data_IF_841979980466
#
_entry.id   IF_841979980466
#
_cell.length_a   1.000
_cell.length_b   1.000
_cell.length_c   1.000
_cell.angle_alpha   90.00
_cell.angle_beta   90.00
_cell.angle_gamma   90.00
#
_symmetry.space_group_name_H-M   'P 1'
#
loop_
_entity.id
_entity.type
_entity.pdbx_description
1 polymer ?
#
# COMPACT_ATOMS: atom_id res chain seq x y z
N UNK A 1 5.55 4.88 15.13
CA UNK A 1 4.64 4.02 15.68
C UNK A 1 3.80 3.21 15.50
N UNK A 2 4.15 2.14 15.62
CA UNK A 2 4.15 1.49 16.91
C UNK A 2 6.16 1.29 17.16
N UNK A 3 6.61 2.02 17.84
CA UNK A 3 8.06 2.21 17.86
C UNK A 3 7.94 2.14 19.53
N UNK A 4 7.36 2.17 20.11
CA UNK A 4 7.34 2.51 21.97
C UNK A 4 8.07 1.36 21.93
N UNK A 5 8.46 0.22 21.67
CA UNK A 5 9.21 -0.68 21.61
C UNK A 5 10.43 -1.02 20.47
N UNK A 6 11.46 -1.32 21.02
CA UNK A 6 12.87 -1.76 20.30
C UNK A 6 12.66 -2.71 19.52
N UNK A 7 12.84 -2.87 18.51
CA UNK A 7 12.66 -4.10 17.35
C UNK A 7 12.84 -5.60 18.00
N UNK A 8 14.07 -6.08 19.03
CA UNK A 8 14.33 -6.84 19.76
C UNK A 8 13.30 -7.42 20.97
N UNK A 9 12.17 -6.48 21.48
CA UNK A 9 11.33 -6.93 22.06
C UNK A 9 10.02 -6.62 21.57
N UNK A 10 9.99 -6.96 20.23
CA UNK A 10 8.50 -7.08 19.80
C UNK A 10 8.11 -8.70 19.07
N UNK A 11 7.25 -9.01 19.65
CA UNK A 11 7.03 -10.61 19.32
C UNK A 11 6.49 -11.03 18.05
N UNK A 12 5.76 -9.68 17.52
CA UNK A 12 5.49 -9.70 16.20
C UNK A 12 5.51 -8.87 15.37
N UNK A 13 7.33 -8.30 14.87
CA UNK A 13 7.73 -7.49 14.32
C UNK A 13 7.13 -6.45 13.24
N UNK A 14 6.15 -7.36 12.08
CA UNK A 14 5.48 -7.05 11.25
C UNK A 14 4.29 -6.55 11.72
N UNK A 15 3.23 -6.30 12.74
CA UNK A 15 2.61 -5.57 13.36
C UNK A 15 2.18 -4.18 12.89
N UNK A 16 3.36 -3.66 13.16
CA UNK A 16 3.40 -2.25 13.35
C UNK A 16 2.80 -1.58 11.66
N UNK A 17 2.66 -2.17 11.12
CA UNK A 17 1.78 -1.82 9.59
C UNK A 17 0.10 -1.51 9.96
N UNK A 18 -0.13 -2.86 10.33
CA UNK A 18 -1.61 -2.70 11.05
C UNK A 18 -2.17 -1.78 12.32
N UNK A 19 -1.36 -1.52 12.77
CA UNK A 19 -1.55 -0.10 13.68
C UNK A 19 -0.90 1.15 13.37
N UNK A 20 -0.80 1.51 12.22
CA UNK A 20 -0.23 2.47 11.38
C UNK A 20 -1.62 2.82 10.78
N UNK A 21 -1.91 1.33 10.08
CA UNK A 21 -3.38 1.20 9.20
C UNK A 21 -4.59 1.95 10.02
N UNK A 22 -4.49 1.67 11.31
CA UNK A 22 -5.88 2.22 12.04
C UNK A 22 -5.40 3.69 12.62
N UNK A 23 -4.40 3.95 12.63
CA UNK A 23 -3.89 5.62 13.16
C UNK A 23 -4.26 6.15 11.71
N UNK A 24 -3.88 5.82 10.98
CA UNK A 24 -3.99 6.86 9.43
C UNK A 24 -5.76 6.59 8.77
N UNK A 25 -6.45 6.03 9.20
CA UNK A 25 -8.00 5.43 9.45
C UNK A 25 -8.69 6.92 10.16
N UNK A 26 -8.46 6.68 11.67
CA UNK A 26 -8.64 7.38 11.89
C UNK A 26 -8.25 9.11 11.77
N UNK A 27 -6.86 9.53 11.33
CA UNK A 27 -6.49 10.79 10.88
C UNK A 27 -7.25 10.96 9.69
N UNK A 28 -7.63 9.79 8.75
CA UNK A 28 -8.33 10.09 7.44
C UNK A 28 -9.79 10.92 7.75
N UNK A 29 -10.16 10.03 8.65
CA UNK A 29 -11.77 10.49 9.25
C UNK A 29 -11.76 11.77 9.65
N UNK A 30 -10.53 12.49 10.65
CA UNK A 30 -10.66 13.61 11.13
C UNK A 30 -10.72 15.06 10.09
N UNK A 31 -9.53 14.13 8.61
CA UNK A 31 -9.25 15.45 7.90
C UNK A 31 -10.64 15.39 7.00
N UNK A 32 -11.44 14.33 6.83
CA UNK A 32 -12.71 14.39 5.61
C UNK A 32 -13.86 15.45 6.61
N UNK A 33 -13.51 15.14 8.08
CA UNK A 33 -14.88 15.81 8.36
C UNK A 33 -14.05 17.65 8.34
N UNK A 34 -12.76 17.75 8.35
CA UNK A 34 -12.23 19.00 8.13
C UNK A 34 -12.49 19.72 7.20
N UNK A 35 -12.37 18.75 6.05
CA UNK A 35 -12.67 19.38 4.72
C UNK A 35 -14.25 19.51 3.85
N UNK A 36 -15.30 19.16 4.75
CA UNK A 36 -16.40 19.35 5.06
C UNK A 36 -16.54 20.59 5.75
N UNK A 37 -15.52 21.07 6.49
CA UNK A 37 -16.15 22.46 7.18
C UNK A 37 -15.60 23.30 6.60
N UNK A 38 -14.12 23.46 5.93
CA UNK A 38 -13.05 24.14 5.82
C UNK A 38 -12.20 23.56 4.86
N UNK A 39 -12.93 23.35 3.50
CA UNK A 39 -12.10 22.46 2.13
C UNK A 39 -10.67 23.51 1.76
N UNK A 40 -10.45 24.86 2.14
CA UNK A 40 -9.05 25.06 1.48
C UNK A 40 -8.13 24.91 2.85
N UNK A 41 -8.24 25.46 4.29
CA UNK A 41 -7.52 24.74 5.07
C UNK A 41 -6.84 23.22 5.10
N UNK A 42 -8.29 21.95 4.93
CA UNK A 42 -7.51 20.94 4.60
C UNK A 42 -7.02 20.64 3.68
N UNK A 43 -7.08 20.79 2.31
CA UNK A 43 -6.09 20.91 0.74
C UNK A 43 -4.70 21.63 1.97
N UNK A 44 -4.34 22.59 2.10
CA UNK A 44 -2.85 23.26 2.58
C UNK A 44 -2.12 22.29 3.82
N UNK A 45 -2.94 21.95 5.17
CA UNK A 45 -2.79 20.80 5.57
C UNK A 45 -2.31 19.59 5.23
N UNK A 46 -3.18 19.06 4.01
CA UNK A 46 -2.75 18.14 3.45
C UNK A 46 -1.44 17.84 2.72
N UNK A 47 -1.60 19.14 1.53
CA UNK A 47 -0.38 19.22 0.94
C UNK A 47 1.21 19.59 1.69
N UNK A 48 0.92 20.47 2.75
CA UNK A 48 1.59 20.27 3.51
C UNK A 48 2.20 19.03 4.50
N UNK A 49 1.25 18.15 4.74
CA UNK A 49 1.72 16.64 5.59
C UNK A 49 2.32 15.90 4.29
N UNK A 50 1.94 15.79 2.92
CA UNK A 50 2.63 15.16 2.27
C UNK A 50 3.58 15.37 1.82
N UNK A 51 4.19 16.99 1.44
CA UNK A 51 5.78 17.34 1.40
C UNK A 51 6.51 17.05 2.90
N UNK A 52 6.06 17.75 3.82
CA UNK A 52 6.53 17.22 5.12
C UNK A 52 7.03 15.51 5.13
N UNK A 53 6.00 14.56 4.69
CA UNK A 53 6.73 12.92 4.39
C UNK A 53 7.49 12.82 3.32
N UNK A 54 7.64 13.52 2.46
CA UNK A 54 8.40 13.38 1.26
C UNK A 54 9.80 13.03 1.71
N UNK A 55 9.66 14.75 2.27
CA UNK A 55 11.21 15.27 2.77
C UNK A 55 12.11 14.25 3.86
N UNK A 56 10.81 14.00 4.84
CA UNK A 56 11.11 12.98 5.84
C UNK A 56 11.60 11.73 5.20
N UNK A 57 10.75 11.29 4.44
CA UNK A 57 11.37 9.75 3.65
C UNK A 57 12.50 9.65 3.03
N UNK A 58 12.92 10.87 2.51
CA UNK A 58 14.16 11.10 1.46
C UNK A 58 15.45 11.12 2.88
N UNK A 59 15.19 12.22 3.39
CA UNK A 59 16.02 12.14 5.04
C UNK A 59 16.38 10.35 5.36
N UNK A 60 15.53 9.83 5.49
CA UNK A 60 15.42 8.19 6.48
C UNK A 60 16.46 7.48 5.68
N UNK A 61 15.95 7.59 4.27
CA UNK A 61 16.58 6.90 2.88
C UNK A 61 18.24 7.01 2.89
N UNK A 62 18.08 8.44 2.88
CA UNK A 62 19.74 9.32 2.61
C UNK A 62 20.39 8.80 4.06
N UNK A 63 19.90 8.63 5.19
CA UNK A 63 20.75 8.41 6.12
C UNK A 63 20.96 7.27 6.95
N UNK A 64 19.96 5.95 6.11
CA UNK A 64 20.34 4.66 6.19
C UNK A 64 21.03 3.65 5.80
N UNK A 65 21.62 4.88 3.81
CA UNK A 65 22.69 4.44 3.33
C UNK A 65 24.43 4.08 4.20
N UNK A 66 24.41 5.23 5.06
CA UNK A 66 25.41 5.50 5.44
C UNK A 66 26.49 4.14 6.75
N UNK A 67 25.54 3.77 7.17
CA UNK A 67 25.70 2.98 8.36
C UNK A 67 25.60 1.34 8.02
N UNK A 68 25.53 1.38 6.91
CA UNK A 68 25.70 -0.64 6.79
C UNK A 68 26.43 -0.66 4.91
N UNK A 69 28.18 -0.84 5.18
CA UNK A 69 28.90 -1.28 4.32
C UNK A 69 28.57 -2.73 4.07
N UNK A 70 27.92 -2.81 2.93
CA UNK A 70 27.09 -4.24 2.27
C UNK A 70 28.30 -4.70 1.58
N UNK A 71 28.47 -6.13 1.70
CA UNK A 71 29.28 -6.42 0.54
C UNK A 71 28.84 -7.75 -0.50
N UNK A 72 27.73 -7.73 -0.57
CA UNK A 72 27.24 -8.91 -1.10
C UNK A 72 25.42 -8.03 -1.97
N UNK A 73 24.91 -7.94 -3.28
CA UNK A 73 24.07 -7.73 -3.78
C UNK A 73 22.83 -8.36 -3.26
N UNK A 74 22.30 -9.38 -2.71
CA UNK A 74 21.34 -9.88 -2.22
C UNK A 74 20.91 -8.96 -1.05
N UNK A 75 21.93 -9.20 -0.19
CA UNK A 75 21.63 -8.68 1.00
C UNK A 75 21.46 -6.36 1.08
N UNK A 76 22.00 -6.18 -0.24
CA UNK A 76 21.83 -4.61 -0.30
C UNK A 76 20.19 -5.11 -0.85
N UNK A 77 19.51 -5.69 -1.38
CA UNK A 77 18.68 -5.71 -1.91
C UNK A 77 17.64 -6.15 -0.95
N UNK A 78 17.39 -6.96 -0.33
CA UNK A 78 16.67 -7.03 0.63
C UNK A 78 16.48 -5.94 1.81
N UNK A 79 17.45 -5.39 1.93
CA UNK A 79 17.74 -4.30 3.22
C UNK A 79 16.98 -3.31 2.56
N UNK A 80 16.89 -3.02 1.18
CA UNK A 80 16.70 -1.45 0.89
C UNK A 80 14.96 -1.82 0.97
N UNK A 81 14.63 -3.13 0.59
CA UNK A 81 13.15 -3.55 0.48
C UNK A 81 12.25 -3.14 1.99
N UNK A 82 13.53 -3.75 3.15
CA UNK A 82 12.79 -3.14 4.16
C UNK A 82 13.21 -1.69 4.50
N UNK A 83 14.07 -1.26 4.22
CA UNK A 83 14.13 0.12 4.02
C UNK A 83 12.99 1.32 3.60
N UNK A 84 12.51 0.91 2.31
CA UNK A 84 11.37 1.03 2.08
C UNK A 84 9.66 0.80 3.18
N UNK A 85 9.75 -0.39 3.29
CA UNK A 85 8.98 -0.85 3.86
C UNK A 85 8.49 -0.47 5.46
N UNK A 86 9.92 -0.14 5.92
CA UNK A 86 10.16 0.40 7.74
C UNK A 86 9.21 1.67 7.32
N UNK A 87 9.44 3.02 6.49
CA UNK A 87 9.26 4.15 5.57
C UNK A 87 8.02 4.41 6.30
N UNK A 88 7.21 4.59 7.44
CA UNK A 88 6.38 4.63 7.82
C UNK A 88 5.73 6.18 7.04
N UNK A 89 6.37 7.46 6.46
CA UNK A 89 6.10 8.27 5.75
C UNK A 89 5.92 7.73 4.43
N UNK A 90 5.98 7.37 3.72
CA UNK A 90 5.94 6.48 2.24
C UNK A 90 4.33 6.23 2.87
N UNK A 91 3.92 5.90 3.41
CA UNK A 91 2.34 5.32 3.52
C UNK A 91 1.73 6.76 3.68
N UNK A 92 1.70 7.71 4.13
CA UNK A 92 1.06 8.94 4.35
C UNK A 92 0.38 9.56 2.95
N UNK A 93 0.72 8.95 1.40
CA UNK A 93 0.45 9.76 0.83
C UNK A 93 -0.59 8.80 -0.06
N UNK A 94 -0.84 7.31 0.06
CA UNK A 94 -1.70 7.07 -0.34
C UNK A 94 -3.35 7.17 0.42
N UNK A 95 -3.23 7.71 1.71
CA UNK A 95 -4.06 8.03 2.86
C UNK A 95 -4.48 8.94 2.03
N UNK A 96 -3.72 10.57 1.95
CA UNK A 96 -4.19 11.25 1.65
C UNK A 96 -4.66 11.61 0.34
N UNK A 97 -4.11 10.77 -1.00
CA UNK A 97 -4.92 10.39 -2.03
C UNK A 97 -6.40 9.99 -1.72
N UNK A 98 -6.33 8.65 -0.65
CA UNK A 98 -7.43 8.26 -1.02
C UNK A 98 -9.10 9.62 0.08
N UNK A 99 -8.67 10.11 0.49
CA UNK A 99 -8.86 11.42 1.43
C UNK A 99 -9.38 12.32 -0.12
N UNK A 100 -9.02 12.84 -0.74
CA UNK A 100 -9.13 13.27 -2.00
C UNK A 100 -10.08 12.86 -2.86
N UNK A 101 -10.04 11.53 -3.05
CA UNK A 101 -10.98 10.44 -4.15
C UNK A 101 -12.25 10.07 -3.39
N UNK A 102 -12.14 10.51 -1.95
CA UNK A 102 -13.52 10.01 -1.17
C UNK A 102 -14.39 11.54 -1.27
N UNK A 103 -13.78 12.39 -0.85
CA UNK A 103 -14.09 14.08 -1.55
C UNK A 103 -14.54 14.18 -3.14
N UNK A 104 -13.65 13.58 -4.45
CA UNK A 104 -13.86 13.69 -5.02
C UNK A 104 -15.55 13.42 -5.92
N UNK A 105 -15.54 11.71 -5.45
CA UNK A 105 -16.81 10.94 -5.36
C UNK A 105 -18.07 11.61 -4.68
N UNK A 106 -17.88 12.25 -3.91
CA UNK A 106 -18.96 12.81 -3.08
C UNK A 106 -19.74 13.84 -3.41
N UNK A 107 -18.83 14.67 -3.91
CA UNK A 107 -19.17 15.81 -4.69
C UNK A 107 -19.91 15.63 -6.49
N UNK A 108 -19.01 14.98 -6.95
CA UNK A 108 -19.52 14.04 -8.05
C UNK A 108 -20.44 13.10 -8.50
N UNK A 109 -21.23 12.90 -7.45
CA UNK A 109 -22.28 11.73 -7.10
C UNK A 109 -22.00 10.06 -8.00
N UNK A 110 -20.80 10.24 -7.90
CA UNK A 110 -20.18 8.72 -8.88
C UNK A 110 -20.56 9.08 -10.29
N UNK A 111 -20.79 10.42 -10.99
CA UNK A 111 -20.69 10.54 -11.92
C UNK A 111 -19.90 11.36 -12.69
N UNK A 112 -18.84 10.75 -12.99
CA UNK A 112 -17.66 12.11 -13.21
C UNK A 112 -17.25 12.30 -14.90
N UNK A 113 -17.89 13.36 -15.28
CA UNK A 113 -17.74 13.47 -16.84
C UNK A 113 -16.13 14.03 -17.50
N UNK A 114 -15.96 13.31 -18.32
CA UNK A 114 -14.27 13.35 -19.00
C UNK A 114 -14.21 13.28 -19.89
N UNK A 115 -13.65 14.48 -20.79
CA UNK A 115 -13.54 14.50 -21.91
C UNK A 115 -12.71 13.11 -23.02
N UNK A 116 -12.98 12.91 -23.80
CA UNK A 116 -12.13 11.42 -24.34
C UNK A 116 -10.96 11.78 -23.95
N UNK A 117 -10.39 12.86 -24.51
CA UNK A 117 -9.44 13.46 -24.69
C UNK A 117 -8.34 13.22 -23.60
N UNK A 118 -8.84 13.82 -22.66
CA UNK A 118 -8.65 13.76 -21.45
C UNK A 118 -8.30 12.40 -20.35
N UNK A 119 -9.00 11.60 -20.69
CA UNK A 119 -9.24 10.20 -20.55
C UNK A 119 -8.65 8.86 -21.16
N UNK A 120 -7.88 9.82 -22.40
CA UNK A 120 -6.72 9.04 -23.32
C UNK A 120 -5.67 9.38 -22.88
N UNK A 121 -5.53 10.97 -22.53
CA UNK A 121 -4.22 11.32 -22.61
C UNK A 121 -3.57 10.44 -21.29
N UNK A 122 -4.59 10.44 -20.10
CA UNK A 122 -4.29 10.22 -18.84
C UNK A 122 -4.02 8.54 -18.63
N UNK A 123 -4.79 7.87 -19.58
CA UNK A 123 -4.03 6.47 -20.09
C UNK A 123 -2.73 6.69 -20.45
N UNK A 124 -2.14 7.12 -21.39
CA UNK A 124 -1.29 6.99 -21.92
C UNK A 124 0.41 7.60 -21.26
N UNK A 125 0.09 8.50 -20.30
CA UNK A 125 0.40 9.00 -19.10
C UNK A 125 1.14 7.86 -18.40
N UNK A 126 -0.60 7.54 -17.80
CA UNK A 126 0.28 5.77 -17.11
C UNK A 126 0.69 4.92 -17.82
N UNK A 127 0.63 4.64 -18.82
CA UNK A 127 1.48 3.53 -19.56
C UNK A 127 3.21 3.97 -19.42
N UNK A 128 2.93 5.39 -19.97
CA UNK A 128 4.63 6.20 -19.94
C UNK A 128 5.51 6.08 -18.40
N UNK A 129 4.77 6.20 -17.53
CA UNK A 129 4.92 6.10 -16.07
C UNK A 129 5.40 4.52 -15.42
N UNK A 130 4.59 3.53 -15.98
CA UNK A 130 4.90 2.11 -15.90
C UNK A 130 5.91 1.91 -16.69
N UNK A 131 6.21 2.18 -18.16
CA UNK A 131 7.51 1.48 -18.64
C UNK A 131 8.72 2.52 -18.27
N UNK A 132 8.72 3.54 -17.64
CA UNK A 132 9.44 4.44 -16.87
C UNK A 132 10.01 3.17 -15.45
N UNK A 133 9.26 3.10 -14.39
CA UNK A 133 9.42 2.48 -13.74
C UNK A 133 9.99 1.51 -13.48
N UNK A 134 9.22 0.35 -14.65
CA UNK A 134 9.98 -0.76 -15.12
C UNK A 134 11.52 -1.09 -15.71
N UNK A 135 11.39 -0.47 -16.35
CA UNK A 135 12.85 0.23 -17.11
C UNK A 135 13.86 0.93 -16.78
N UNK A 136 13.26 2.33 -16.38
CA UNK A 136 14.26 3.62 -15.94
C UNK A 136 14.81 3.85 -14.71
N UNK A 137 13.94 3.31 -13.76
CA UNK A 137 14.50 3.07 -12.50
C UNK A 137 15.67 2.74 -12.20
N UNK A 138 15.87 1.48 -12.64
CA UNK A 138 17.60 0.82 -12.38
C UNK A 138 18.61 1.59 -13.18
N UNK A 139 18.32 2.46 -14.87
CA UNK A 139 20.00 2.94 -14.98
C UNK A 139 19.75 4.90 -14.26
N UNK A 140 18.74 4.95 -14.02
CA UNK A 140 18.95 6.27 -13.35
C UNK A 140 19.56 6.39 -12.27
N UNK A 141 19.24 5.46 -11.26
CA UNK A 141 19.75 4.98 -9.96
C UNK A 141 21.29 4.90 -9.70
N UNK A 142 21.95 4.45 -10.85
CA UNK A 142 23.81 4.28 -11.20
C UNK A 142 24.15 5.46 -11.51
N UNK A 143 23.55 6.73 -11.74
CA UNK A 143 24.39 8.04 -12.39
C UNK A 143 23.92 8.71 -11.37
N UNK A 144 22.91 8.40 -10.48
CA UNK A 144 22.63 9.96 -9.27
C UNK A 144 23.54 9.81 -8.31
N UNK A 145 24.02 10.79 -7.76
CA UNK A 145 24.90 11.40 -6.20
C UNK A 145 23.74 11.36 -4.77
N UNK A 146 24.05 10.52 -4.21
CA UNK A 146 23.10 9.60 -2.87
C UNK A 146 22.03 10.40 -2.59
N UNK A 147 21.83 11.59 -2.50
CA UNK A 147 21.09 12.38 -1.87
C UNK A 147 19.60 12.16 -3.29
N UNK A 148 20.06 13.10 -4.35
CA UNK A 148 19.56 12.68 -5.49
C UNK A 148 18.62 11.00 -5.82
N UNK A 149 19.27 9.66 -5.60
CA UNK A 149 19.33 8.81 -5.37
C UNK A 149 17.76 8.09 -3.89
N UNK A 150 17.78 9.08 -2.91
CA UNK A 150 16.87 8.68 -1.89
C UNK A 150 15.88 9.41 -2.37
N UNK A 151 16.13 10.76 -2.93
CA UNK A 151 15.21 11.38 -3.39
C UNK A 151 14.06 10.66 -3.92
N UNK A 152 14.59 10.26 -5.23
CA UNK A 152 13.94 9.80 -6.81
C UNK A 152 13.49 8.58 -6.24
N UNK A 153 13.82 7.21 -5.47
CA UNK A 153 12.81 6.56 -4.77
C UNK A 153 11.77 6.72 -4.19
N UNK A 154 11.78 7.88 -3.61
CA UNK A 154 10.37 8.38 -2.57
C UNK A 154 9.29 9.00 -4.15
N UNK A 155 10.15 9.59 -4.47
CA UNK A 155 9.42 9.96 -5.53
C UNK A 155 8.36 8.94 -6.72
N UNK A 156 9.30 7.82 -6.77
CA UNK A 156 8.73 6.66 -7.86
C UNK A 156 7.81 6.17 -6.82
N UNK A 157 7.67 5.91 -5.46
CA UNK A 157 6.39 5.44 -4.87
C UNK A 157 5.40 6.57 -4.72
N UNK A 158 5.64 7.96 -4.78
CA UNK A 158 4.53 8.78 -5.27
C UNK A 158 3.78 8.79 -6.43
N UNK A 159 4.42 8.45 -7.78
CA UNK A 159 4.14 8.12 -8.66
C UNK A 159 3.56 6.73 -8.96
N UNK A 160 3.87 5.65 -8.38
CA UNK A 160 3.12 4.22 -8.11
C UNK A 160 1.61 4.74 -7.40
N UNK A 161 1.68 5.68 -6.39
CA UNK A 161 0.40 6.11 -5.92
C UNK A 161 -0.45 7.10 -7.04
N UNK A 162 0.04 7.70 -7.42
CA UNK A 162 -0.49 8.62 -8.88
C UNK A 162 -1.51 7.62 -10.04
N UNK A 163 -0.43 6.56 -10.25
CA UNK A 163 -0.73 5.26 -10.88
C UNK A 163 -2.46 5.13 -10.70
N UNK A 164 -2.22 4.49 -9.79
CA UNK A 164 -3.28 4.06 -8.60
C UNK A 164 -4.52 4.77 -8.75
N UNK A 165 -4.63 5.99 -8.39
CA UNK A 165 -5.36 6.99 -7.98
C UNK A 165 -5.80 7.43 -9.51
N UNK A 166 -5.11 7.22 -10.67
CA UNK A 166 -5.41 7.79 -12.09
C UNK A 166 -6.49 6.21 -12.47
N UNK A 167 -6.33 5.23 -11.66
CA UNK A 167 -7.00 4.30 -12.28
C UNK A 167 -8.32 4.16 -11.69
N UNK A 168 -8.58 4.68 -10.59
CA UNK A 168 -9.25 4.91 -9.44
C UNK A 168 -10.45 5.88 -10.24
N UNK A 169 -9.63 6.99 -10.47
CA UNK A 169 -10.72 8.31 -11.39
C UNK A 169 -11.29 7.63 -12.47
N UNK A 170 -10.38 6.98 -13.32
CA UNK A 170 -10.92 6.56 -15.11
C UNK A 170 -12.01 5.14 -14.85
N UNK A 171 -11.65 4.86 -13.38
CA UNK A 171 -13.15 3.90 -12.80
C UNK A 171 -14.26 4.47 -12.90
N UNK A 172 -14.65 5.78 -12.16
CA UNK A 172 -15.36 6.71 -12.09
C UNK A 172 -16.05 7.30 -13.21
N UNK A 173 -15.46 7.62 -14.10
CA UNK A 173 -15.56 8.16 -15.50
C UNK A 173 -16.61 7.59 -16.56
N UNK A 174 -17.58 8.13 -17.40
CA UNK A 174 -18.39 7.79 -18.44
C UNK A 174 -17.47 6.61 -19.36
N UNK A 175 -16.62 6.68 -19.39
CA UNK A 175 -15.77 5.53 -20.72
C UNK A 175 -15.40 4.26 -19.46
N UNK A 176 -15.20 4.19 -18.05
CA UNK A 176 -14.82 3.81 -16.96
C UNK A 176 -15.21 2.20 -16.55
N UNK A 177 -16.44 1.92 -17.43
CA UNK A 177 -16.88 1.21 -17.11
C UNK A 177 -17.09 -0.28 -16.65
N UNK A 178 -15.84 -0.67 -18.02
CA UNK A 178 -14.92 -1.81 -17.70
C UNK A 178 -14.22 -2.51 -16.85
N UNK A 179 -13.24 -0.64 -16.25
CA UNK A 179 -12.50 -0.71 -15.14
C UNK A 179 -13.35 -1.19 -14.14
N UNK A 180 -14.74 -0.29 -13.88
CA UNK A 180 -15.66 -0.35 -12.45
C UNK A 180 -15.89 -1.76 -12.56
N UNK A 181 -16.23 -2.48 -13.05
CA UNK A 181 -17.11 -3.81 -13.09
C UNK A 181 -15.94 -4.70 -12.83
N UNK A 182 -14.51 -4.33 -13.00
CA UNK A 182 -13.35 -5.47 -12.79
C UNK A 182 -13.14 -4.83 -10.96
N UNK A 183 -13.32 -3.83 -10.61
CA UNK A 183 -12.55 -3.45 -9.30
C UNK A 183 -13.88 -3.43 -8.62
N UNK A 184 -15.16 -3.92 -8.80
CA UNK A 184 -16.39 -3.71 -8.16
C UNK A 184 -16.84 -5.30 -8.05
N UNK A 185 -15.97 -6.17 -8.82
CA UNK A 185 -16.18 -7.67 -8.32
C UNK A 185 -16.39 -8.26 -7.68
N UNK A 186 -17.45 -9.25 -6.82
CA UNK A 186 -18.08 -9.99 -5.79
C UNK A 186 -16.54 -10.12 -4.75
N UNK A 187 -15.58 -11.34 -5.79
CA UNK A 187 -14.45 -11.30 -5.18
C UNK A 187 -13.38 -10.60 -4.51
N UNK A 188 -13.19 -9.78 -5.09
CA UNK A 188 -12.27 -8.69 -4.78
C UNK A 188 -12.56 -8.20 -3.35
N UNK A 189 -14.16 -8.01 -3.30
CA UNK A 189 -14.57 -7.18 -1.86
C UNK A 189 -14.28 -8.54 -0.64
N UNK A 190 -14.61 -9.73 -1.11
CA UNK A 190 -14.16 -10.76 -0.39
C UNK A 190 -12.60 -11.37 0.16
N UNK A 191 -11.57 -10.62 -0.79
CA UNK A 191 -10.17 -10.94 -0.71
C UNK A 191 -10.09 -9.46 -0.02
N UNK A 192 -10.98 -7.86 -0.15
CA UNK A 192 -10.59 -7.14 0.52
C UNK A 192 -10.60 -7.32 2.39
N UNK A 193 -11.93 -8.07 3.04
CA UNK A 193 -12.17 -8.48 4.46
C UNK A 193 -10.83 -9.65 4.96
N UNK A 194 -10.34 -10.36 3.58
CA UNK A 194 -9.30 -11.48 4.48
C UNK A 194 -8.11 -10.62 4.59
N UNK A 195 -7.52 -9.26 3.80
CA UNK A 195 -6.38 -8.45 3.78
C UNK A 195 -5.54 -8.30 4.87
N UNK A 196 -5.84 -8.05 6.34
CA UNK A 196 -5.73 -7.32 7.80
C UNK A 196 -5.48 -9.36 8.04
N UNK A 197 -6.22 -9.94 8.13
CA UNK A 197 -5.63 -11.68 8.30
C UNK A 197 -4.34 -12.38 7.10
N UNK A 198 -4.06 -11.47 6.19
CA UNK A 198 -3.01 -12.26 5.30
C UNK A 198 -1.88 -11.45 5.61
N UNK A 199 -1.91 -10.24 6.17
CA UNK A 199 -0.88 -9.43 6.62
C UNK A 199 -0.30 -10.14 8.21
N UNK A 200 -0.75 -10.37 8.68
CA UNK A 200 -0.40 -10.85 9.67
C UNK A 200 -0.18 -12.09 9.89
N UNK A 201 -0.20 -13.41 8.89
CA UNK A 201 -0.09 -14.72 8.94
C UNK A 201 1.19 -14.92 7.54
N UNK A 202 1.16 -14.21 6.92
CA UNK A 202 2.08 -14.40 5.35
C UNK A 202 3.41 -14.57 6.27
N UNK A 203 3.97 -13.42 7.30
CA UNK A 203 5.15 -13.25 7.57
C UNK A 203 5.27 -14.89 8.62
N UNK A 204 4.58 -15.28 9.31
CA UNK A 204 4.56 -16.31 9.71
C UNK A 204 4.74 -17.82 8.85
N UNK A 205 4.28 -17.84 7.95
CA UNK A 205 3.83 -19.08 6.87
C UNK A 205 5.28 -19.09 6.04
N UNK A 206 5.81 -17.87 5.65
CA UNK A 206 7.25 -17.89 5.09
C UNK A 206 8.11 -18.24 5.90
N UNK A 207 8.26 -17.97 7.07
CA UNK A 207 8.90 -18.46 8.66
C UNK A 207 8.82 -19.63 8.44
N UNK A 208 8.08 -20.16 8.84
CA UNK A 208 7.84 -21.77 8.25
C UNK A 208 8.49 -22.69 7.52
N UNK A 209 8.04 -22.20 6.33
CA UNK A 209 8.90 -22.96 5.34
C UNK A 209 10.06 -22.46 5.03
N UNK A 210 10.85 -21.45 5.50
CA UNK A 210 12.20 -20.96 5.52
C UNK A 210 12.90 -21.76 6.62
N UNK A 211 12.53 -22.05 7.60
CA UNK A 211 12.96 -22.76 8.86
C UNK A 211 12.88 -24.39 9.14
N UNK A 212 12.26 -25.01 8.26
CA UNK A 212 11.52 -26.08 7.60
C UNK A 212 12.55 -26.63 6.65
N UNK A 213 12.80 -25.77 6.14
CA UNK A 213 13.46 -26.04 4.58
C UNK A 213 14.99 -26.90 5.18
N UNK A 214 14.80 -28.04 4.35
CA UNK A 214 16.59 -28.63 4.87
C UNK A 214 17.60 -28.26 3.95
N UNK A 215 17.35 -27.58 2.25
CA UNK A 215 17.75 -27.42 1.28
C UNK A 215 18.06 -25.90 1.18
N UNK A 216 19.10 -25.27 1.12
CA UNK A 216 19.18 -24.01 0.34
C UNK A 216 18.13 -23.31 -0.44
N UNK A 217 17.21 -22.42 -0.47
CA UNK A 217 17.06 -22.17 -1.67
C UNK A 217 17.85 -21.17 -3.07
N UNK A 218 17.90 -21.94 -4.18
CA UNK A 218 18.64 -21.18 -5.16
C UNK A 218 17.74 -19.91 -5.39
N UNK A 219 18.58 -19.31 -5.93
CA UNK A 219 18.16 -18.20 -6.62
C UNK A 219 18.23 -18.20 -8.27
N UNK A 220 17.08 -19.19 -8.47
CA UNK A 220 16.13 -19.00 -9.75
C UNK A 220 15.14 -18.92 -10.34
N UNK A 221 14.63 -18.54 -11.11
CA UNK A 221 13.25 -17.75 -11.44
C UNK A 221 12.31 -18.82 -11.32
N UNK A 222 12.39 -19.91 -11.73
CA UNK A 222 11.16 -20.83 -11.69
C UNK A 222 11.44 -21.33 -9.98
N UNK A 223 12.31 -21.52 -9.14
CA UNK A 223 12.10 -21.31 -7.72
C UNK A 223 11.49 -20.57 -6.99
N UNK A 224 11.96 -19.22 -7.72
CA UNK A 224 11.22 -18.10 -7.13
C UNK A 224 10.20 -17.81 -7.19
N UNK A 225 9.51 -17.84 -8.38
CA UNK A 225 8.44 -18.38 -8.97
C UNK A 225 7.44 -18.87 -8.14
N UNK A 226 7.79 -20.60 -7.99
CA UNK A 226 7.21 -21.58 -7.18
C UNK A 226 6.95 -20.93 -5.62
N UNK A 227 8.13 -20.40 -4.85
CA UNK A 227 7.93 -20.44 -3.70
C UNK A 227 6.80 -19.06 -3.53
N UNK A 228 6.76 -18.10 -4.20
CA UNK A 228 5.94 -17.16 -4.19
C UNK A 228 4.21 -17.73 -4.26
N UNK A 229 4.08 -18.48 -5.59
CA UNK A 229 2.41 -18.79 -5.54
C UNK A 229 2.59 -19.78 -4.48
N UNK A 230 3.26 -20.65 -4.00
CA UNK A 230 2.80 -21.59 -3.00
C UNK A 230 2.75 -20.64 -1.65
N UNK A 231 3.46 -19.74 -1.30
CA UNK A 231 3.33 -19.04 0.44
C UNK A 231 2.08 -18.11 -0.21
N UNK A 232 1.75 -17.66 -1.54
CA UNK A 232 0.74 -16.44 -1.38
C UNK A 232 -0.10 -17.42 -1.75
N UNK A 233 -0.67 -19.04 -1.99
CA UNK A 233 -1.49 -19.91 -2.08
C UNK A 233 -1.96 -19.99 -0.37
N UNK A 234 -1.09 -20.50 0.56
CA UNK A 234 -1.22 -20.86 1.67
C UNK A 234 -1.52 -19.78 2.54
N UNK A 235 -1.34 -18.79 2.67
CA UNK A 235 -1.70 -17.76 2.95
C UNK A 235 -2.88 -17.72 2.64
N UNK A 236 -3.58 -17.46 1.72
CA UNK A 236 -5.16 -16.69 1.47
C UNK A 236 -5.76 -17.97 2.21
N UNK A 237 -5.03 -19.60 2.20
CA UNK A 237 -5.77 -20.60 2.55
C UNK A 237 -6.32 -20.74 4.26
N UNK A 238 -4.97 -20.23 4.61
CA UNK A 238 -4.93 -20.40 6.32
C UNK A 238 -5.79 -19.27 6.55
N UNK A 239 -5.56 -18.00 6.00
CA UNK A 239 -6.54 -16.85 6.46
C UNK A 239 -7.94 -17.06 6.36
N UNK A 240 -8.56 -17.78 5.01
CA UNK A 240 -9.80 -17.90 5.21
C UNK A 240 -10.02 -18.83 5.36
N UNK A 241 -9.54 -19.88 6.44
CA UNK A 241 -9.87 -21.13 7.72
C UNK A 241 -10.33 -19.63 9.08
N UNK A 242 -9.11 -19.07 9.19
CA UNK A 242 -9.39 -18.22 10.35
C UNK A 242 -10.40 -17.71 10.47
N UNK A 243 -10.41 -16.25 9.07
CA UNK A 243 -11.78 -16.18 8.81
C UNK A 243 -13.10 -16.69 9.57
N UNK A 244 -13.08 -17.27 8.61
CA UNK A 244 -14.56 -18.01 8.78
C UNK A 244 -14.81 -18.59 10.45
N UNK A 245 -13.60 -18.94 10.84
CA UNK A 245 -13.63 -19.71 12.78
C UNK A 245 -13.88 -18.50 13.27
N UNK A 246 -13.35 -17.34 13.26
CA UNK A 246 -13.16 -16.10 14.35
C UNK A 246 -14.51 -14.57 14.20
N UNK A 247 -13.68 -14.15 12.77
CA UNK A 247 -14.49 -13.08 11.95
C UNK A 247 -15.67 -13.43 11.51
N UNK A 248 -16.41 -14.91 11.15
CA UNK A 248 -17.35 -15.20 10.50
C UNK A 248 -18.40 -14.96 11.76
N UNK A 249 -18.40 -15.97 12.89
CA UNK A 249 -19.29 -15.26 13.80
C UNK A 249 -19.61 -14.72 14.35
N UNK A 250 -18.43 -13.55 14.92
CA UNK A 250 -18.38 -12.52 15.09
C UNK A 250 -19.13 -11.73 14.52
N UNK A 251 -18.78 -11.15 12.97
CA UNK A 251 -19.77 -10.48 12.32
C UNK A 251 -21.72 -11.05 12.38
N UNK A 252 -21.52 -12.05 12.15
CA UNK A 252 -22.85 -12.41 12.35
C UNK A 252 -23.45 -12.14 13.63
N UNK A 253 -22.82 -12.57 14.81
CA UNK A 253 -23.42 -11.75 15.78
C UNK A 253 -23.47 -10.37 15.93
N UNK A 254 -22.95 -9.68 15.41
CA UNK A 254 -22.78 -7.92 15.04
C UNK A 254 -24.41 -7.71 14.33
N UNK A 255 -24.34 -8.49 13.42
CA UNK A 255 -25.51 -8.20 12.23
C UNK A 255 -26.89 -8.83 13.19
N UNK A 256 -26.99 -9.81 14.10
CA UNK A 256 -27.76 -9.93 14.74
C UNK A 256 -28.62 -8.83 15.83
N UNK A 257 -27.45 -8.11 16.92
CA UNK A 257 -27.55 -7.29 17.20
C UNK A 257 -28.02 -5.75 16.98
N UNK A 258 -27.66 -5.40 15.71
CA UNK A 258 -27.36 -4.52 15.05
C UNK A 258 -29.41 -4.39 14.55
N UNK A 259 -29.50 -5.64 14.07
CA UNK A 259 -30.72 -6.01 13.73
C UNK A 259 -32.32 -5.73 15.24
N UNK A 260 -31.94 -5.88 16.29
CA UNK A 260 -32.62 -6.02 17.06
C UNK A 260 -32.91 -4.55 17.41
N UNK A 261 -31.54 -3.93 17.50
CA UNK A 261 -31.87 -2.31 17.67
C UNK A 261 -32.74 -1.72 16.83
N UNK A 262 -32.83 -1.87 15.91
CA UNK A 262 -33.49 -1.32 14.64
C UNK A 262 -35.07 -1.88 14.34
N UNK A 263 -35.02 -2.90 15.58
CA UNK A 263 -36.68 -3.45 15.91
C UNK A 263 -37.23 -2.39 17.14
#
# INVERSE_FOLDING_TARGET
MDTLFPLTERCMPWTWFIALKMQFYMGSCLLMLLVKLQFYYAMIMGASIVLFSTVAASLWIWGTTHHYGYTTTLLYDLTHFNLVLDNICLFVIPYMLGVYLGHTIHRTNHNLQLNLFFFIAGWLLVVSLLVFYVYGTHFLTLHFGKWLRALFAVLTHLVWNCIIFWTIISALSNYGDFIYKLLSFKYANALEKLTPINVLIAPVIIRIILFTGDVPIFWSSGQIISMFMGCLLATYICSLAIYVLLDGPLMAALESLLAIRRA
#
